data_IF_744453347922
#
_entry.id   IF_744453347922
#
_cell.length_a   1.000
_cell.length_b   1.000
_cell.length_c   1.000
_cell.angle_alpha   90.00
_cell.angle_beta   90.00
_cell.angle_gamma   90.00
#
_symmetry.space_group_name_H-M   'P 1'
#
loop_
_entity.id
_entity.type
_entity.pdbx_description
1 polymer ?
#
# COMPACT_ATOMS: atom_id res chain seq x y z
N UNK A 1 -27.70 -25.04 21.69
CA UNK A 1 -28.81 -25.46 22.39
C UNK A 1 -28.02 -26.89 23.47
N UNK A 2 -27.79 -27.02 24.15
CA UNK A 2 -27.20 -28.02 25.00
C UNK A 2 -28.01 -29.11 25.24
N UNK A 3 -28.52 -30.29 24.34
CA UNK A 3 -29.15 -31.28 24.63
C UNK A 3 -29.74 -32.17 25.51
N UNK A 4 -30.28 -31.44 26.23
CA UNK A 4 -30.62 -31.82 28.06
C UNK A 4 -31.99 -32.65 27.11
N UNK A 5 -32.11 -33.90 28.00
CA UNK A 5 -33.10 -35.14 27.42
C UNK A 5 -33.97 -34.90 28.90
N UNK A 6 -35.44 -35.56 28.70
CA UNK A 6 -35.96 -36.06 30.10
C UNK A 6 -35.65 -36.73 30.71
N UNK A 7 -36.02 -36.66 32.37
CA UNK A 7 -34.83 -37.50 33.02
C UNK A 7 -34.01 -36.66 33.36
N UNK A 8 -32.84 -35.99 32.54
CA UNK A 8 -31.75 -35.59 32.94
C UNK A 8 -31.42 -35.20 34.61
N UNK A 9 -30.34 -35.85 35.31
CA UNK A 9 -30.06 -34.66 36.83
C UNK A 9 -29.38 -33.85 36.28
N UNK A 10 -29.26 -32.38 36.77
CA UNK A 10 -28.21 -31.46 36.56
C UNK A 10 -28.05 -31.29 38.19
N UNK A 11 -26.64 -30.91 38.03
CA UNK A 11 -26.06 -30.38 39.47
C UNK A 11 -25.33 -29.48 39.56
N UNK A 12 -25.91 -28.65 40.71
CA UNK A 12 -25.37 -27.15 40.37
C UNK A 12 -24.56 -27.36 41.65
N UNK A 13 -22.82 -27.10 41.11
CA UNK A 13 -21.95 -26.62 41.98
C UNK A 13 -20.90 -25.31 41.59
N UNK A 14 -21.39 -24.66 42.94
CA UNK A 14 -20.54 -23.12 43.32
C UNK A 14 -19.19 -23.21 43.31
N UNK A 15 -17.80 -23.26 42.09
CA UNK A 15 -16.97 -23.12 42.38
C UNK A 15 -15.80 -21.85 43.13
N UNK A 16 -15.23 -21.54 43.74
CA UNK A 16 -14.41 -20.32 43.50
C UNK A 16 -13.58 -20.10 42.63
N UNK A 17 -13.43 -20.76 42.25
CA UNK A 17 -12.02 -20.54 41.22
C UNK A 17 -12.79 -20.72 39.76
N UNK A 18 -14.17 -20.36 39.67
CA UNK A 18 -15.53 -20.00 38.62
C UNK A 18 -15.33 -18.25 38.66
N UNK A 19 -15.43 -17.72 39.71
CA UNK A 19 -15.73 -16.37 39.64
C UNK A 19 -14.44 -15.56 39.39
N UNK A 20 -13.14 -16.50 39.60
CA UNK A 20 -11.89 -15.53 38.97
C UNK A 20 -11.72 -15.79 37.25
N UNK A 21 -12.05 -17.04 37.26
CA UNK A 21 -12.08 -17.54 35.86
C UNK A 21 -13.37 -16.70 35.14
N UNK A 22 -14.19 -15.93 35.48
CA UNK A 22 -15.49 -15.13 35.09
C UNK A 22 -14.82 -13.91 34.88
N UNK A 23 -14.19 -13.31 35.79
CA UNK A 23 -13.45 -12.29 35.85
C UNK A 23 -12.48 -12.01 35.15
N UNK A 24 -11.57 -13.07 34.65
CA UNK A 24 -10.32 -12.79 33.88
C UNK A 24 -11.16 -12.79 32.41
N UNK A 25 -12.11 -13.81 31.89
CA UNK A 25 -12.68 -13.37 30.97
C UNK A 25 -13.30 -11.91 30.53
N UNK A 26 -14.05 -11.67 31.44
CA UNK A 26 -14.92 -10.16 31.18
C UNK A 26 -13.45 -9.22 31.27
N UNK A 27 -12.58 -9.51 31.33
CA UNK A 27 -11.01 -8.92 31.47
C UNK A 27 -10.67 -8.64 29.66
N UNK A 28 -10.93 -9.92 29.52
CA UNK A 28 -10.41 -10.51 28.29
C UNK A 28 -11.35 -10.20 27.05
N UNK A 29 -12.02 -9.97 27.16
CA UNK A 29 -13.60 -9.76 26.46
C UNK A 29 -13.49 -8.11 26.73
N UNK A 30 -13.10 -7.23 27.21
CA UNK A 30 -13.03 -5.55 27.54
C UNK A 30 -11.69 -5.39 26.91
N UNK A 31 -10.59 -6.10 27.02
CA UNK A 31 -9.40 -5.74 26.36
C UNK A 31 -9.54 -5.73 24.90
N UNK A 32 -10.13 -6.91 24.40
CA UNK A 32 -10.66 -7.06 22.79
C UNK A 32 -11.43 -5.96 22.36
N UNK A 33 -12.67 -5.39 23.09
CA UNK A 33 -13.21 -4.41 22.74
C UNK A 33 -12.59 -2.74 22.67
N UNK A 34 -11.43 -3.06 23.04
CA UNK A 34 -10.82 -1.89 23.39
C UNK A 34 -9.81 -1.52 22.40
N UNK A 35 -9.54 -2.36 22.09
CA UNK A 35 -8.40 -2.98 20.48
C UNK A 35 -9.71 -2.47 18.91
N UNK A 36 -10.75 -3.12 19.48
CA UNK A 36 -11.49 -2.92 18.09
C UNK A 36 -11.79 -1.34 18.07
N UNK A 37 -12.03 -0.86 19.22
CA UNK A 37 -12.68 0.98 19.24
C UNK A 37 -11.36 1.62 18.71
N UNK A 38 -10.25 0.96 18.84
CA UNK A 38 -9.05 1.44 18.47
C UNK A 38 -8.99 1.75 17.08
N UNK A 39 -8.76 0.68 16.73
CA UNK A 39 -8.75 0.37 15.16
C UNK A 39 -9.84 0.95 14.44
N UNK A 40 -10.91 1.45 15.19
CA UNK A 40 -12.01 1.73 14.33
C UNK A 40 -12.02 3.26 14.26
N UNK A 41 -11.30 4.00 15.35
CA UNK A 41 -10.85 5.33 15.83
C UNK A 41 -9.69 5.62 14.46
N UNK A 42 -8.48 4.86 14.25
CA UNK A 42 -7.32 4.83 13.31
C UNK A 42 -8.22 5.01 11.90
N UNK A 43 -8.85 3.65 11.66
CA UNK A 43 -9.57 3.84 10.43
C UNK A 43 -10.54 5.12 10.02
N UNK A 44 -11.24 5.53 10.92
CA UNK A 44 -12.28 6.70 10.46
C UNK A 44 -10.97 7.85 10.38
N UNK A 45 -9.98 7.94 10.70
CA UNK A 45 -8.85 9.05 10.71
C UNK A 45 -8.46 8.77 9.01
N UNK A 46 -8.03 7.20 8.62
CA UNK A 46 -7.44 7.04 7.40
C UNK A 46 -8.53 7.41 5.84
N UNK A 47 -9.88 7.02 6.79
CA UNK A 47 -10.94 7.52 5.81
C UNK A 47 -10.84 8.96 4.95
N UNK A 48 -10.91 9.83 6.17
CA UNK A 48 -10.16 11.12 5.95
C UNK A 48 -9.15 11.46 5.43
N UNK A 49 -8.17 11.06 5.14
CA UNK A 49 -7.08 11.31 4.41
C UNK A 49 -7.20 10.57 3.27
N UNK A 50 -7.83 9.30 2.97
CA UNK A 50 -7.97 8.84 1.72
C UNK A 50 -9.09 10.10 1.08
N UNK A 51 -9.94 10.38 1.77
CA UNK A 51 -10.79 11.45 0.32
C UNK A 51 -9.73 12.74 -0.16
N UNK A 52 -8.56 12.94 0.50
CA UNK A 52 -7.50 13.95 0.90
C UNK A 52 -6.62 13.29 -0.50
N UNK A 53 -6.44 11.96 -0.69
CA UNK A 53 -5.65 11.27 -1.45
C UNK A 53 -6.26 11.55 -2.92
N UNK A 54 -7.72 11.01 -3.19
CA UNK A 54 -8.39 11.29 -4.04
C UNK A 54 -8.65 12.33 -4.76
N UNK A 55 -8.78 13.54 -3.89
CA UNK A 55 -9.19 14.67 -4.27
C UNK A 55 -7.36 15.45 -5.17
N UNK A 56 -6.60 14.76 -4.53
CA UNK A 56 -4.92 14.71 -4.95
C UNK A 56 -4.32 14.36 -5.95
N UNK A 57 -5.33 12.77 -6.32
CA UNK A 57 -5.11 12.39 -7.67
C UNK A 57 -6.43 12.98 -8.73
N UNK A 58 -7.66 13.43 -8.19
CA UNK A 58 -8.18 13.99 -9.54
C UNK A 58 -7.36 15.35 -9.66
N UNK A 59 -6.44 16.42 -8.99
CA UNK A 59 -5.87 17.18 -9.39
C UNK A 59 -4.98 16.82 -10.25
N UNK A 60 -3.68 15.95 -10.10
CA UNK A 60 -2.87 15.45 -10.93
C UNK A 60 -3.09 15.03 -12.16
N UNK A 61 -4.46 13.92 -12.31
CA UNK A 61 -5.07 13.54 -13.47
C UNK A 61 -5.68 15.10 -14.25
N UNK A 62 -5.94 15.61 -13.79
CA UNK A 62 -6.45 17.38 -14.02
C UNK A 62 -5.46 18.01 -14.66
N UNK A 63 -4.38 17.90 -14.60
CA UNK A 63 -2.94 18.16 -15.25
C UNK A 63 -2.69 19.73 -14.06
N UNK A 64 -3.24 19.71 -12.97
CA UNK A 64 -3.18 20.53 -11.78
C UNK A 64 -1.67 20.52 -11.16
N UNK A 65 -0.63 21.44 -11.18
CA UNK A 65 0.54 21.31 -10.81
C UNK A 65 0.41 21.33 -9.10
N UNK A 66 0.64 20.08 -8.49
CA UNK A 66 0.38 20.20 -7.32
C UNK A 66 1.72 20.05 -6.38
N UNK A 67 2.23 20.92 -5.30
CA UNK A 67 3.39 20.77 -4.58
C UNK A 67 3.64 19.72 -4.44
N UNK A 68 4.85 19.61 -4.11
CA UNK A 68 5.80 18.76 -3.94
C UNK A 68 5.60 18.17 -2.07
N UNK A 69 5.33 19.46 -1.33
CA UNK A 69 5.07 19.47 0.11
C UNK A 69 4.10 18.94 0.78
N UNK A 70 2.63 19.13 -0.29
CA UNK A 70 1.45 18.43 -0.24
C UNK A 70 1.52 16.82 -0.40
N UNK A 71 2.40 16.51 -1.10
CA UNK A 71 2.55 14.58 -1.24
C UNK A 71 3.35 14.51 0.43
N UNK A 72 4.23 15.35 0.74
CA UNK A 72 5.85 14.85 1.84
C UNK A 72 4.09 14.78 2.63
N UNK A 73 2.95 15.88 3.23
CA UNK A 73 2.77 16.01 4.23
C UNK A 73 1.33 15.06 4.10
N UNK A 74 0.85 14.58 3.05
CA UNK A 74 0.02 13.28 3.39
C UNK A 74 0.38 12.36 3.35
N UNK A 75 2.19 12.09 2.88
CA UNK A 75 2.49 11.12 3.38
C UNK A 75 3.14 10.57 4.71
N UNK A 76 3.52 12.15 5.39
CA UNK A 76 3.62 11.77 6.62
C UNK A 76 2.25 11.38 7.51
N UNK A 77 1.05 12.29 7.46
CA UNK A 77 0.18 11.81 8.23
C UNK A 77 -0.33 10.29 7.99
N UNK A 78 -0.19 9.90 6.44
CA UNK A 78 -0.57 8.25 6.56
C UNK A 78 0.50 7.24 7.41
N UNK A 79 2.18 7.51 7.34
CA UNK A 79 3.15 6.74 8.16
C UNK A 79 2.58 7.20 10.14
N UNK A 80 2.22 8.32 10.69
CA UNK A 80 1.29 8.16 11.98
C UNK A 80 0.02 7.22 12.14
N UNK A 81 -0.48 7.02 11.14
CA UNK A 81 -1.56 6.37 11.30
C UNK A 81 -0.94 4.30 11.29
N UNK A 82 0.18 4.60 10.22
CA UNK A 82 0.82 3.11 10.83
C UNK A 82 0.87 2.73 11.77
N UNK A 83 2.07 4.13 12.20
CA UNK A 83 2.53 3.55 13.95
C UNK A 83 1.69 3.96 15.10
N UNK A 84 0.85 4.64 14.60
CA UNK A 84 -0.91 4.48 15.69
C UNK A 84 -1.37 2.89 15.54
N UNK A 85 -1.68 2.29 14.52
CA UNK A 85 -2.44 0.69 14.58
C UNK A 85 -0.56 0.07 14.62
N UNK A 86 0.11 -0.22 14.29
CA UNK A 86 1.24 -0.65 15.30
C UNK A 86 1.11 -0.64 16.68
N UNK A 87 1.37 0.17 17.55
CA UNK A 87 0.88 0.20 18.99
C UNK A 87 -0.39 -0.59 19.35
N UNK A 88 -0.97 -0.42 18.65
CA UNK A 88 -2.42 -1.33 19.00
C UNK A 88 -2.09 -3.05 19.28
N UNK A 89 -2.18 -3.47 20.45
CA UNK A 89 -1.83 -4.24 20.86
C UNK A 89 -3.43 -5.27 20.81
N UNK A 90 -3.64 -6.23 19.61
CA UNK A 90 -4.71 -6.67 19.51
C UNK A 90 -4.77 -8.50 19.43
N UNK A 91 -5.47 -9.19 19.88
CA UNK A 91 -5.46 -10.46 19.41
C UNK A 91 -6.96 -11.24 18.47
N UNK A 92 -6.59 -12.52 18.25
CA UNK A 92 -7.91 -13.01 17.29
C UNK A 92 -8.00 -11.96 16.03
N UNK A 93 -9.74 -11.46 15.78
CA UNK A 93 -10.38 -10.60 15.02
C UNK A 93 -10.08 -9.50 15.22
N UNK A 94 -9.71 -9.07 15.96
CA UNK A 94 -9.10 -7.19 15.97
C UNK A 94 -7.58 -6.79 15.26
N UNK A 95 -6.57 -8.23 15.45
CA UNK A 95 -5.68 -8.43 14.78
C UNK A 95 -5.82 -8.30 13.57
N UNK A 96 -7.00 -9.08 13.06
CA UNK A 96 -7.62 -9.08 10.99
C UNK A 96 -7.67 -7.72 10.70
N UNK A 97 -8.59 -6.96 11.37
CA UNK A 97 -9.08 -6.20 11.49
C UNK A 97 -7.89 -4.89 11.16
N UNK A 98 -6.86 -5.28 12.03
CA UNK A 98 -5.92 -4.08 12.33
C UNK A 98 -4.74 -4.62 10.90
N UNK A 99 -4.61 -5.22 10.54
CA UNK A 99 -3.82 -5.71 9.54
C UNK A 99 -4.48 -5.82 7.98
N UNK A 100 -6.08 -5.62 8.17
CA UNK A 100 -6.53 -5.38 6.85
C UNK A 100 -6.53 -3.87 6.60
N UNK A 101 -6.31 -2.93 7.63
CA UNK A 101 -6.68 -1.30 7.57
C UNK A 101 -4.60 -1.24 7.41
N UNK A 102 -3.41 -1.45 8.17
CA UNK A 102 -2.54 -1.40 7.47
C UNK A 102 -2.17 -1.15 6.06
N UNK A 103 -2.59 -2.75 5.44
CA UNK A 103 -2.63 -2.54 4.14
C UNK A 103 -3.38 -1.59 3.21
N UNK A 104 -4.27 -1.58 3.80
CA UNK A 104 -4.99 0.34 3.21
C UNK A 104 -4.31 1.41 3.32
N UNK A 105 -3.83 1.28 4.54
CA UNK A 105 -2.62 2.95 4.84
C UNK A 105 -1.79 2.67 3.54
N UNK A 106 -0.84 1.68 3.57
CA UNK A 106 -0.05 0.99 2.67
C UNK A 106 -0.42 1.37 1.18
N UNK A 107 -1.18 0.55 0.44
CA UNK A 107 -2.01 0.91 -0.80
C UNK A 107 -2.16 2.36 -1.17
N UNK A 108 -2.16 3.46 -0.02
CA UNK A 108 -2.52 5.01 -0.48
C UNK A 108 -1.43 5.63 -0.42
N UNK A 109 -0.24 5.02 0.42
CA UNK A 109 1.09 5.78 0.05
C UNK A 109 1.58 5.55 -1.43
N UNK A 110 1.26 4.12 -1.69
CA UNK A 110 1.99 3.79 -3.25
C UNK A 110 1.18 4.54 -4.21
N UNK A 111 -0.07 4.95 -4.02
CA UNK A 111 -0.99 5.88 -4.63
C UNK A 111 -0.44 7.20 -4.61
N UNK A 112 0.29 7.70 -3.56
CA UNK A 112 0.72 9.20 -3.39
C UNK A 112 2.70 9.30 -4.14
N UNK A 113 2.91 8.01 -3.99
CA UNK A 113 4.24 7.88 -4.85
C UNK A 113 4.11 7.98 -6.09
N UNK A 114 3.51 7.16 -6.86
CA UNK A 114 3.15 6.99 -8.05
C UNK A 114 2.60 8.08 -8.79
N UNK A 115 1.88 9.37 -7.93
CA UNK A 115 0.91 10.37 -8.37
C UNK A 115 2.53 11.51 -8.07
N UNK A 116 3.29 11.41 -7.44
CA UNK A 116 3.98 12.70 -6.83
C UNK A 116 5.36 12.01 -8.45
N UNK A 117 5.38 11.14 -8.72
CA UNK A 117 6.16 10.53 -9.83
C UNK A 117 5.46 11.33 -11.01
N UNK A 118 4.10 11.11 -11.13
CA UNK A 118 3.60 11.42 -12.70
C UNK A 118 3.58 13.02 -12.01
N UNK A 119 3.25 13.89 -11.22
CA UNK A 119 3.47 15.64 -10.83
C UNK A 119 4.63 15.54 -11.56
N UNK A 120 6.06 15.14 -11.39
CA UNK A 120 7.22 15.49 -11.76
C UNK A 120 7.34 15.14 -13.41
N UNK A 121 6.55 13.91 -13.69
CA UNK A 121 6.81 13.87 -15.45
C UNK A 121 5.62 13.85 -15.98
N UNK A 122 4.77 14.42 -16.10
CA UNK A 122 3.61 14.11 -16.68
C UNK A 122 3.30 13.28 -18.51
N UNK A 123 4.31 13.24 -18.92
CA UNK A 123 4.45 12.83 -20.27
C UNK A 123 4.96 10.98 -20.38
N UNK A 124 5.50 10.86 -19.21
CA UNK A 124 6.02 9.38 -18.71
C UNK A 124 5.29 8.04 -18.94
N UNK A 125 3.94 8.46 -19.31
CA UNK A 125 2.71 6.96 -19.30
C UNK A 125 2.23 7.15 -20.75
N UNK A 126 2.26 8.09 -21.72
CA UNK A 126 2.00 7.48 -22.99
C UNK A 126 2.90 6.04 -23.89
N UNK A 127 1.61 4.95 -23.19
CA UNK A 127 1.79 3.92 -23.96
C UNK A 127 1.69 4.10 -25.59
N UNK A 128 1.84 5.20 -26.14
CA UNK A 128 2.00 5.51 -27.53
C UNK A 128 2.68 6.67 -27.47
N UNK A 129 4.36 6.76 -26.93
CA UNK A 129 4.70 7.47 -27.78
C UNK A 129 4.95 7.27 -29.57
N UNK A 130 4.15 7.67 -30.63
CA UNK A 130 4.16 7.91 -32.23
C UNK A 130 5.37 8.45 -31.67
N UNK A 131 6.29 7.55 -32.51
CA UNK A 131 8.18 8.18 -32.52
C UNK A 131 7.64 8.71 -33.94
N UNK A 132 7.85 10.67 -33.72
CA UNK A 132 7.86 11.83 -34.85
C UNK A 132 9.51 10.99 -34.99
N UNK A 133 9.03 9.99 -36.38
CA UNK A 133 10.94 10.32 -37.27
C UNK A 133 11.02 11.36 -38.27
N UNK A 134 11.92 12.61 -37.38
CA UNK A 134 12.01 13.58 -38.12
C UNK A 134 12.52 12.97 -39.33
N UNK A 135 12.10 12.62 -40.24
CA UNK A 135 12.69 11.96 -42.06
C UNK A 135 13.41 13.49 -42.43
N UNK A 136 14.45 13.43 -42.31
CA UNK A 136 15.74 14.31 -42.92
C UNK A 136 15.39 14.16 -44.41
N UNK A 137 14.28 14.89 -45.26
CA UNK A 137 14.36 14.52 -46.43
C UNK A 137 15.59 15.29 -46.74
N UNK A 138 16.55 14.37 -47.39
CA UNK A 138 17.98 15.02 -47.89
C UNK A 138 17.59 15.59 -49.30
N UNK A 139 17.74 16.88 -49.37
CA UNK A 139 17.88 16.97 -50.56
C UNK A 139 19.15 16.97 -51.28
N UNK A 140 19.31 16.89 -52.77
CA UNK A 140 20.18 16.27 -52.95
C UNK A 140 20.86 17.55 -54.27
N UNK A 141 22.25 17.82 -53.40
CA UNK A 141 23.69 18.72 -53.86
C UNK A 141 24.66 17.60 -53.65
N UNK A 142 24.65 17.06 -55.57
CA UNK A 142 25.73 16.76 -55.41
C UNK A 142 27.05 17.03 -55.03
N UNK A 143 28.14 16.61 -54.14
CA UNK A 143 29.17 16.31 -54.53
C UNK A 143 30.31 15.71 -53.64
N UNK A 144 30.76 14.86 -54.01
CA UNK A 144 31.98 14.39 -52.97
C UNK A 144 31.83 13.24 -51.78
N UNK A 145 32.48 12.42 -52.20
CA UNK A 145 33.42 11.91 -51.40
C UNK A 145 32.95 10.35 -50.36
N UNK A 146 33.18 9.33 -50.77
CA UNK A 146 33.34 8.18 -49.59
C UNK A 146 33.42 7.85 -48.30
N UNK A 147 32.85 7.91 -47.39
CA UNK A 147 33.36 6.17 -46.20
C UNK A 147 31.75 6.29 -45.65
N UNK A 148 31.55 5.37 -45.76
CA UNK A 148 30.38 4.83 -44.69
C UNK A 148 30.28 3.99 -43.40
N UNK A 149 30.09 4.49 -42.44
CA UNK A 149 30.23 4.01 -41.06
C UNK A 149 28.61 2.71 -41.15
N UNK A 150 29.17 1.31 -40.77
CA UNK A 150 28.44 0.59 -40.56
C UNK A 150 27.96 0.35 -39.36
N UNK A 151 27.34 0.65 -38.86
CA UNK A 151 26.69 -0.18 -37.68
C UNK A 151 26.56 -1.46 -37.27
N UNK A 152 27.42 -1.20 -36.08
CA UNK A 152 27.32 -2.57 -35.31
C UNK A 152 26.51 -2.96 -34.80
N UNK A 153 26.39 -4.10 -35.26
CA UNK A 153 25.48 -4.83 -34.43
C UNK A 153 25.52 -5.39 -32.75
N UNK A 154 25.06 -5.00 -32.06
CA UNK A 154 25.45 -5.16 -30.13
C UNK A 154 24.53 -6.72 -29.98
N UNK A 155 25.22 -7.73 -30.48
CA UNK A 155 24.61 -9.44 -30.16
C UNK A 155 24.85 -9.34 -28.48
N UNK A 156 24.10 -9.44 -27.61
CA UNK A 156 24.49 -10.00 -26.51
C UNK A 156 24.27 -11.72 -26.31
N UNK A 157 25.65 -12.10 -26.50
CA UNK A 157 25.30 -13.26 -25.59
C UNK A 157 25.62 -13.30 -24.27
N UNK A 158 25.01 -13.82 -23.59
CA UNK A 158 24.98 -14.11 -22.36
C UNK A 158 25.94 -14.90 -22.11
N UNK A 159 26.52 -15.32 -20.76
CA UNK A 159 27.95 -16.02 -20.48
C UNK A 159 27.92 -15.91 -18.92
N UNK A 160 27.29 -16.90 -18.56
CA UNK A 160 26.91 -17.48 -17.07
C UNK A 160 28.47 -17.90 -16.49
N UNK A 161 29.21 -17.51 -15.53
CA UNK A 161 30.08 -17.69 -14.91
C UNK A 161 30.12 -17.01 -13.18
N UNK A 162 29.75 -17.87 -12.35
CA UNK A 162 29.58 -17.99 -10.63
C UNK A 162 30.72 -18.20 -10.40
N UNK A 163 31.70 -17.12 -9.86
CA UNK A 163 33.09 -18.27 -9.81
C UNK A 163 32.73 -17.74 -7.87
N UNK A 164 33.39 -18.97 -7.64
CA UNK A 164 33.00 -18.99 -5.84
C UNK A 164 34.56 -18.11 -5.20
N UNK A 165 34.35 -17.28 -4.18
CA UNK A 165 35.27 -17.20 -2.86
C UNK A 165 35.25 -17.70 -1.65
N UNK A 166 36.62 -18.15 -1.62
CA UNK A 166 37.11 -18.35 -0.42
C UNK A 166 36.95 -17.71 1.44
#
# INVERSE_FOLDING_TARGET
MAGVKDMSKVILLEDPASKERKLKEMQKNQCILKAYEAVAKVRAEVDKLSEKVIALEANVHGGIKVTNKEFVVLTELLMLQLLKLDSIEAEGEAKVQRRIEVRRVQSFVDTLDNLKARNSNPFSNSKNVVSVTTKWEMFESGVGSLYAPTPLQSSTKITQDWEVFD
#
